data_IF_645410537617
#
_entry.id   IF_645410537617
#
_cell.length_a   1.000
_cell.length_b   1.000
_cell.length_c   1.000
_cell.angle_alpha   90.00
_cell.angle_beta   90.00
_cell.angle_gamma   90.00
#
_symmetry.space_group_name_H-M   'P 1'
#
loop_
_entity.id
_entity.type
_entity.pdbx_description
1 polymer ?
#
# COMPACT_ATOMS: atom_id res chain seq x y z
N UNK A 1 -1.78 -9.22 6.46
CA UNK A 1 -1.61 -8.97 4.24
C UNK A 1 -2.67 -8.15 4.32
N UNK A 2 -3.16 -7.19 3.40
CA UNK A 2 -4.63 -6.68 2.42
C UNK A 2 -4.60 -6.97 1.21
N UNK A 3 -5.59 -7.23 0.67
CA UNK A 3 -5.72 -7.11 -0.89
C UNK A 3 -6.61 -6.01 -1.32
N UNK A 4 -6.94 -5.55 -2.39
CA UNK A 4 -7.79 -4.63 -3.21
C UNK A 4 -8.97 -5.34 -3.62
N UNK A 5 -10.09 -4.62 -3.72
CA UNK A 5 -11.40 -5.14 -4.27
C UNK A 5 -11.07 -5.71 -5.44
N UNK A 6 -10.19 -5.22 -6.28
CA UNK A 6 -10.12 -5.76 -7.65
C UNK A 6 -9.06 -7.21 -7.96
N UNK A 7 -8.63 -6.99 -6.64
CA UNK A 7 -7.16 -8.29 -6.15
C UNK A 7 -6.09 -8.19 -7.25
N UNK A 8 -5.90 -7.01 -7.51
CA UNK A 8 -4.59 -6.46 -8.70
C UNK A 8 -3.35 -5.90 -7.87
N UNK A 9 -3.73 -5.36 -6.34
CA UNK A 9 -2.57 -4.90 -5.12
C UNK A 9 -3.02 -5.42 -3.71
N UNK A 10 -1.89 -5.81 -3.47
CA UNK A 10 -1.46 -7.28 -1.93
C UNK A 10 -0.85 -5.71 -1.44
N UNK A 11 -0.82 -6.03 -0.44
CA UNK A 11 -0.05 -5.19 0.62
C UNK A 11 0.51 -6.27 1.93
N UNK A 12 2.27 -6.26 2.25
CA UNK A 12 1.85 -6.83 3.70
C UNK A 12 2.74 -6.17 4.72
N UNK A 13 2.31 -6.33 5.90
CA UNK A 13 2.67 -5.04 6.84
C UNK A 13 2.60 -5.71 8.03
N UNK A 14 4.36 -6.18 8.68
CA UNK A 14 4.55 -6.70 9.90
C UNK A 14 4.42 -5.03 10.87
N UNK A 15 3.32 -5.27 11.95
CA UNK A 15 3.00 -4.54 13.20
C UNK A 15 4.36 -5.04 14.21
N UNK A 16 4.52 -3.64 14.83
CA UNK A 16 5.31 -4.16 16.10
C UNK A 16 4.42 -4.58 17.33
N UNK A 17 3.26 -4.41 17.30
CA UNK A 17 1.80 -4.80 17.96
C UNK A 17 1.49 -5.89 17.59
N UNK A 18 1.11 -7.03 18.56
CA UNK A 18 0.20 -8.41 18.25
C UNK A 18 -0.79 -7.35 18.58
N UNK A 19 -2.31 -8.53 17.68
CA UNK A 19 -3.29 -8.57 17.74
C UNK A 19 -4.17 -9.73 18.83
N UNK A 20 -4.64 -9.53 20.12
CA UNK A 20 -5.12 -10.85 20.81
C UNK A 20 -5.62 -12.04 19.77
N UNK A 21 -6.52 -11.39 19.02
CA UNK A 21 -7.66 -12.43 17.85
C UNK A 21 -7.41 -11.65 16.42
N UNK A 22 -8.33 -12.59 15.37
CA UNK A 22 -8.40 -12.19 14.38
C UNK A 22 -9.78 -11.28 14.64
N UNK A 23 -10.18 -10.22 13.36
CA UNK A 23 -11.49 -9.69 13.45
C UNK A 23 -11.37 -8.80 12.43
N UNK A 24 -12.29 -8.82 11.92
CA UNK A 24 -13.14 -8.51 10.44
C UNK A 24 -13.59 -6.90 11.04
N UNK A 25 -13.34 -5.84 10.25
CA UNK A 25 -13.95 -4.99 9.74
C UNK A 25 -14.42 -4.43 8.47
N UNK A 26 -16.16 -4.10 9.03
CA UNK A 26 -16.80 -4.18 7.59
C UNK A 26 -16.80 -2.40 6.83
N UNK A 27 -16.76 -1.40 8.06
CA UNK A 27 -16.01 0.05 7.34
C UNK A 27 -14.84 0.68 8.08
N UNK A 28 -13.68 0.35 7.13
CA UNK A 28 -12.21 1.04 7.42
C UNK A 28 -12.23 2.12 7.60
N UNK A 29 -13.23 2.99 7.16
CA UNK A 29 -13.23 4.60 7.29
C UNK A 29 -13.48 5.05 8.43
N UNK A 30 -15.16 4.48 8.91
CA UNK A 30 -15.56 4.44 10.33
C UNK A 30 -15.05 3.87 11.15
N UNK A 31 -13.98 2.39 11.14
CA UNK A 31 -13.09 2.56 12.14
C UNK A 31 -11.82 3.38 12.22
N UNK A 32 -11.71 3.76 11.56
CA UNK A 32 -10.11 4.89 11.60
C UNK A 32 -10.80 5.96 12.06
N UNK A 33 -12.08 6.30 11.71
CA UNK A 33 -12.71 7.63 12.37
C UNK A 33 -12.89 7.41 13.90
N UNK A 34 -13.40 6.10 13.98
CA UNK A 34 -13.15 6.14 15.81
C UNK A 34 -12.30 5.98 16.55
N UNK A 35 -10.80 5.55 16.17
CA UNK A 35 -9.80 5.68 16.48
C UNK A 35 -9.01 6.74 16.31
N UNK A 36 -9.77 8.09 15.91
CA UNK A 36 -9.08 9.59 15.64
C UNK A 36 -10.11 10.25 16.63
N UNK A 37 -10.68 9.67 17.19
CA UNK A 37 -11.17 10.22 18.60
C UNK A 37 -10.52 10.66 19.75
N UNK A 38 -9.44 9.12 19.98
CA UNK A 38 -8.44 9.07 20.62
C UNK A 38 -7.14 9.42 20.58
N UNK A 39 -6.44 9.88 21.44
CA UNK A 39 -5.45 10.11 22.04
C UNK A 39 -4.21 8.89 22.36
N UNK A 40 -3.44 8.43 22.06
CA UNK A 40 -3.18 6.99 22.11
C UNK A 40 -3.70 6.05 22.60
N UNK A 41 -4.79 5.79 21.52
CA UNK A 41 -5.86 4.87 21.93
C UNK A 41 -5.93 2.87 22.30
N UNK A 42 -6.50 3.06 23.55
CA UNK A 42 -6.17 1.35 24.08
C UNK A 42 -7.01 0.89 23.29
N UNK A 43 -7.13 -0.66 23.47
CA UNK A 43 -7.67 -1.28 22.89
C UNK A 43 -8.64 -2.98 23.82
N UNK A 44 -9.71 -2.95 24.23
CA UNK A 44 -9.91 -3.90 25.20
C UNK A 44 -11.10 -5.19 24.02
N UNK A 45 -10.43 -6.16 23.69
CA UNK A 45 -11.22 -6.80 22.96
C UNK A 45 -11.76 -7.80 23.87
N UNK A 46 -13.25 -8.26 22.81
CA UNK A 46 -14.44 -8.51 23.33
C UNK A 46 -14.43 -10.21 21.70
N UNK A 47 -15.27 -11.02 22.14
CA UNK A 47 -15.77 -11.50 20.92
C UNK A 47 -16.19 -11.34 20.06
N UNK A 48 -17.05 -10.00 19.98
CA UNK A 48 -17.64 -9.38 18.85
C UNK A 48 -17.66 -7.86 19.11
N UNK A 49 -16.71 -7.64 19.43
CA UNK A 49 -16.85 -5.72 19.46
C UNK A 49 -15.04 -5.59 20.63
N UNK A 50 -14.70 -4.34 20.08
CA UNK A 50 -13.04 -4.05 20.61
C UNK A 50 -14.02 -2.53 21.33
N UNK A 51 -13.75 -2.43 22.29
CA UNK A 51 -13.94 -1.17 23.13
C UNK A 51 -12.38 -0.63 22.88
N UNK A 52 -12.42 1.01 22.33
CA UNK A 52 -11.65 2.00 22.42
C UNK A 52 -11.65 2.60 23.28
N UNK A 53 -10.60 3.43 24.39
CA UNK A 53 -10.72 4.73 25.16
C UNK A 53 -9.11 4.90 25.03
N UNK A 54 -8.79 5.81 25.51
CA UNK A 54 -7.92 6.89 25.59
C UNK A 54 -7.02 6.56 27.15
N UNK A 55 -5.54 6.56 26.83
CA UNK A 55 -4.82 6.28 28.29
C UNK A 55 -4.75 8.14 28.46
N UNK A 56 -4.77 8.89 27.81
CA UNK A 56 -4.10 9.90 27.88
C UNK A 56 -5.13 11.04 27.21
N UNK A 57 -5.81 11.99 27.85
CA UNK A 57 -6.79 13.08 27.69
C UNK A 57 -6.44 13.80 26.43
N UNK A 58 -6.78 14.34 24.72
CA UNK A 58 -6.81 15.13 24.28
C UNK A 58 -7.22 16.78 24.67
N UNK A 59 -8.26 16.75 25.49
CA UNK A 59 -8.61 18.06 25.96
C UNK A 59 -8.81 17.95 27.78
N UNK A 60 -7.88 17.39 28.28
CA UNK A 60 -7.87 17.52 29.69
C UNK A 60 -8.71 16.95 30.39
N UNK A 61 -9.34 15.91 29.67
CA UNK A 61 -10.51 14.69 30.65
C UNK A 61 -9.52 13.74 30.84
N UNK A 62 -9.91 13.07 32.19
CA UNK A 62 -9.44 11.71 33.29
C UNK A 62 -8.91 10.85 32.07
N UNK A 63 -8.12 10.17 32.05
CA UNK A 63 -8.20 8.73 31.38
C UNK A 63 -8.97 7.16 31.70
N UNK A 64 -9.92 7.45 30.87
CA UNK A 64 -11.22 6.34 30.99
C UNK A 64 -12.59 7.08 30.44
N UNK A 65 -12.61 8.59 30.40
CA UNK A 65 -14.10 9.50 30.47
C UNK A 65 -14.63 8.96 29.10
N UNK A 66 -14.33 8.31 28.37
CA UNK A 66 -14.36 8.46 26.78
C UNK A 66 -14.01 7.01 26.25
N UNK A 67 -14.93 6.36 25.95
CA UNK A 67 -15.12 4.76 25.48
C UNK A 67 -15.91 4.84 23.86
N UNK A 68 -15.68 4.14 22.94
CA UNK A 68 -16.15 3.96 22.15
C UNK A 68 -16.12 1.94 21.78
N UNK A 69 -17.32 1.96 21.21
CA UNK A 69 -17.38 0.62 21.18
C UNK A 69 -17.85 0.64 19.33
N UNK A 70 -16.97 -0.39 18.95
CA UNK A 70 -17.05 -0.85 17.67
C UNK A 70 -17.42 -2.31 17.58
N UNK A 71 -18.10 -2.54 16.71
CA UNK A 71 -18.59 -3.69 16.14
C UNK A 71 -18.10 -4.82 15.27
N UNK A 72 -17.60 -6.24 15.19
CA UNK A 72 -16.81 -7.01 14.34
C UNK A 72 -17.43 -7.58 13.51
N UNK A 73 -17.21 -6.94 11.76
CA UNK A 73 -18.31 -7.82 11.05
C UNK A 73 -17.96 -9.59 11.33
N UNK A 74 -18.78 -9.95 10.60
CA UNK A 74 -19.10 -11.24 10.83
C UNK A 74 -17.64 -11.79 9.73
N UNK A 75 -16.39 -12.77 10.39
CA UNK A 75 -15.56 -13.26 9.30
C UNK A 75 -15.66 -14.01 8.42
N UNK A 76 -17.36 -14.77 8.00
CA UNK A 76 -17.91 -15.65 6.85
C UNK A 76 -17.75 -14.56 5.72
N UNK A 77 -17.81 -13.30 5.93
CA UNK A 77 -18.19 -12.82 4.51
C UNK A 77 -17.08 -12.40 3.71
N UNK A 78 -15.86 -12.37 4.29
CA UNK A 78 -14.39 -12.38 3.96
C UNK A 78 -13.75 -13.85 3.90
N UNK A 79 -14.15 -14.88 3.69
CA UNK A 79 -13.97 -16.24 3.25
C UNK A 79 -12.86 -16.49 2.01
N UNK A 80 -13.75 -15.74 1.17
CA UNK A 80 -12.30 -15.69 -0.19
C UNK A 80 -11.08 -14.75 -0.04
N UNK A 81 -11.46 -13.52 0.43
CA UNK A 81 -10.33 -12.54 1.14
C UNK A 81 -9.30 -13.27 1.51
N UNK A 82 -9.74 -14.14 2.75
CA UNK A 82 -9.06 -15.16 3.74
C UNK A 82 -8.07 -16.26 3.00
N UNK A 83 -8.87 -16.54 2.08
CA UNK A 83 -7.61 -17.47 0.89
C UNK A 83 -7.04 -16.99 -0.17
N UNK A 84 -7.14 -15.71 0.05
CA UNK A 84 -6.40 -14.66 -1.23
C UNK A 84 -4.84 -14.63 -0.20
N UNK A 85 -5.55 -14.23 0.65
CA UNK A 85 -4.39 -13.62 2.15
C UNK A 85 -3.50 -14.42 2.63
N UNK A 86 -3.70 -15.84 3.03
CA UNK A 86 -3.40 -17.18 3.18
C UNK A 86 -2.02 -17.43 2.12
N UNK A 87 -2.51 -16.96 0.77
CA UNK A 87 -1.23 -17.54 -0.45
C UNK A 87 0.02 -16.53 -0.05
N UNK A 88 1.14 -17.18 0.01
CA UNK A 88 2.49 -16.29 -0.59
C UNK A 88 2.41 -15.78 -1.83
N UNK A 89 3.06 -14.52 -2.37
CA UNK A 89 3.14 -14.77 -3.88
C UNK A 89 4.69 -14.79 -3.97
N UNK A 90 5.12 -15.63 -4.75
CA UNK A 90 6.30 -15.74 -5.55
C UNK A 90 6.07 -15.01 -6.51
N UNK A 91 6.97 -13.77 -6.30
CA UNK A 91 7.62 -13.34 -7.88
C UNK A 91 8.48 -14.33 -8.59
N UNK A 92 8.06 -14.15 -10.02
CA UNK A 92 8.74 -15.16 -11.18
C UNK A 92 10.54 -14.54 -10.41
N UNK A 93 11.26 -15.03 -11.43
CA UNK A 93 12.31 -14.64 -11.76
C UNK A 93 12.58 -12.88 -12.08
N UNK A 94 12.72 -11.61 -11.67
CA UNK A 94 12.92 -10.73 -12.00
C UNK A 94 13.40 -10.32 -13.39
N UNK A 95 13.02 -9.95 -13.81
CA UNK A 95 13.48 -8.59 -15.32
C UNK A 95 14.52 -7.79 -15.19
N UNK A 96 13.71 -6.97 -14.07
CA UNK A 96 14.50 -5.87 -13.63
C UNK A 96 14.82 -5.19 -11.77
N UNK A 97 15.78 -5.24 -11.53
CA UNK A 97 15.69 -4.67 -10.04
C UNK A 97 16.26 -3.58 -10.03
N UNK A 98 15.42 -2.57 -9.41
CA UNK A 98 15.97 -1.04 -9.51
C UNK A 98 15.76 -0.24 -7.49
N UNK A 99 16.52 0.55 -7.40
CA UNK A 99 16.23 1.38 -5.89
C UNK A 99 15.22 2.52 -6.38
N UNK A 100 13.78 2.69 -5.84
CA UNK A 100 13.01 3.71 -5.48
C UNK A 100 13.11 4.44 -5.00
N UNK A 101 13.70 5.65 -5.31
CA UNK A 101 14.43 6.64 -3.76
C UNK A 101 12.39 7.41 -3.73
N UNK A 102 12.26 7.91 -2.65
CA UNK A 102 10.97 8.53 -1.95
C UNK A 102 10.93 10.13 -2.91
N UNK A 103 12.01 10.38 -3.28
CA UNK A 103 11.75 11.71 -4.16
C UNK A 103 11.81 11.48 -5.35
N UNK A 104 12.08 10.55 -6.13
CA UNK A 104 11.38 10.35 -7.54
C UNK A 104 10.35 10.31 -7.68
N UNK A 105 9.41 8.85 -6.61
CA UNK A 105 8.39 8.15 -6.78
C UNK A 105 7.16 9.71 -5.85
N UNK A 106 7.84 10.47 -5.54
CA UNK A 106 6.90 11.60 -5.05
C UNK A 106 6.78 12.93 -6.48
N UNK A 107 7.71 12.89 -7.07
CA UNK A 107 8.06 13.63 -8.34
C UNK A 107 7.17 13.47 -9.25
N UNK A 108 7.17 11.54 -9.74
CA UNK A 108 6.51 10.90 -10.90
C UNK A 108 5.14 11.19 -10.19
N UNK A 109 4.47 10.87 -9.29
CA UNK A 109 3.18 10.94 -8.85
C UNK A 109 2.05 12.37 -9.07
N UNK A 110 3.46 13.17 -8.42
CA UNK A 110 2.68 14.53 -8.10
C UNK A 110 2.80 15.07 -10.26
N UNK A 111 4.01 14.65 -10.99
CA UNK A 111 3.66 14.88 -12.63
C UNK A 111 2.61 14.05 -13.38
N UNK A 112 2.41 13.19 -13.08
CA UNK A 112 0.85 12.89 -13.35
C UNK A 112 -0.05 13.02 -12.94
N UNK A 113 -0.26 13.46 -11.60
CA UNK A 113 -1.23 14.12 -11.32
C UNK A 113 -1.74 15.39 -11.89
N UNK A 114 -0.86 16.35 -12.01
CA UNK A 114 -1.07 17.74 -12.51
C UNK A 114 -0.96 17.68 -14.07
N UNK A 115 -0.20 16.81 -14.98
CA UNK A 115 -0.58 16.26 -16.57
C UNK A 115 -2.04 15.60 -16.76
N UNK A 116 -2.51 15.19 -15.35
CA UNK A 116 -3.95 13.82 -15.65
C UNK A 116 -3.08 12.71 -16.64
N UNK A 117 -2.11 12.56 -16.04
CA UNK A 117 -1.66 11.07 -17.56
C UNK A 117 -1.89 10.02 -16.09
N UNK A 118 -2.40 8.93 -16.57
CA UNK A 118 -2.79 8.06 -15.51
C UNK A 118 -2.16 6.56 -15.36
N UNK A 119 -1.38 6.51 -15.74
CA UNK A 119 -0.28 5.68 -16.17
C UNK A 119 1.12 5.87 -15.98
N UNK A 120 1.71 4.82 -15.01
CA UNK A 120 3.40 4.76 -15.14
C UNK A 120 3.52 4.11 -15.54
N UNK A 121 5.47 4.06 -16.49
CA UNK A 121 5.47 3.17 -17.57
C UNK A 121 7.27 2.86 -16.29
N UNK A 122 7.57 2.17 -16.13
CA UNK A 122 9.00 1.67 -16.06
C UNK A 122 9.63 0.91 -16.66
N UNK A 123 10.87 1.38 -17.64
CA UNK A 123 11.17 1.28 -18.93
C UNK A 123 12.60 1.23 -19.17
N UNK A 124 12.95 -0.16 -19.16
CA UNK A 124 14.92 -0.27 -19.46
C UNK A 124 14.61 -0.53 -20.93
N UNK A 125 15.91 -0.03 -21.11
CA UNK A 125 16.31 0.29 -22.50
C UNK A 125 17.69 0.82 -22.60
N UNK A 126 18.49 0.66 -23.71
CA UNK A 126 19.81 1.51 -24.18
C UNK A 126 20.43 1.39 -22.80
N UNK A 127 20.79 0.66 -22.07
CA UNK A 127 21.42 0.48 -20.62
C UNK A 127 21.05 1.29 -19.93
N UNK A 128 20.13 2.14 -20.20
CA UNK A 128 18.94 2.92 -18.96
C UNK A 128 17.71 2.33 -18.20
N UNK A 129 17.32 2.86 -16.92
CA UNK A 129 16.11 2.09 -16.80
C UNK A 129 15.29 3.84 -15.68
N UNK A 130 14.69 3.86 -16.39
CA UNK A 130 13.98 5.56 -16.05
C UNK A 130 11.81 4.88 -15.39
N UNK A 131 11.63 5.78 -14.98
CA UNK A 131 10.22 5.86 -14.64
C UNK A 131 9.47 7.16 -15.58
N UNK A 132 8.16 7.01 -15.90
CA UNK A 132 7.77 8.17 -17.01
C UNK A 132 6.00 7.43 -16.76
N UNK A 133 5.80 8.98 -16.52
CA UNK A 133 4.05 8.95 -16.43
C UNK A 133 3.56 9.12 -17.92
N UNK A 134 2.50 8.35 -18.45
CA UNK A 134 2.09 8.79 -19.61
C UNK A 134 0.84 8.48 -19.26
N UNK A 135 0.08 8.87 -20.94
CA UNK A 135 -1.31 7.93 -21.59
C UNK A 135 -0.88 7.32 -22.35
N UNK A 136 -1.09 5.91 -22.37
CA UNK A 136 -1.16 5.20 -23.42
C UNK A 136 -1.80 5.09 -24.40
N UNK A 137 -2.86 5.38 -24.45
CA UNK A 137 -3.76 6.41 -25.32
C UNK A 137 -3.72 7.26 -26.34
N UNK A 138 -3.03 8.10 -25.79
CA UNK A 138 -3.07 9.79 -26.51
C UNK A 138 -1.75 10.24 -26.88
N UNK A 139 -0.82 10.18 -26.22
CA UNK A 139 0.95 9.82 -26.41
C UNK A 139 1.49 11.24 -26.67
N UNK A 140 0.43 12.08 -26.10
CA UNK A 140 1.13 13.56 -26.57
C UNK A 140 1.70 14.27 -25.23
N UNK A 141 2.04 13.94 -24.06
CA UNK A 141 2.08 14.63 -23.30
C UNK A 141 3.19 13.52 -22.25
N UNK A 142 4.04 13.88 -21.36
CA UNK A 142 4.83 12.57 -20.62
C UNK A 142 5.63 13.44 -19.85
N UNK A 143 6.05 13.00 -18.81
CA UNK A 143 7.19 13.13 -17.92
C UNK A 143 8.11 11.85 -17.26
N UNK A 144 9.26 12.19 -17.34
CA UNK A 144 10.24 10.86 -16.81
C UNK A 144 11.14 10.94 -15.51
N UNK A 145 11.68 10.12 -15.38
CA UNK A 145 12.76 10.60 -13.99
C UNK A 145 13.52 9.58 -14.40
N UNK A 146 14.78 9.42 -14.50
CA UNK A 146 16.02 8.74 -14.61
C UNK A 146 16.30 7.86 -13.53
N UNK A 147 16.38 6.79 -13.43
CA UNK A 147 16.59 5.98 -12.50
C UNK A 147 18.15 5.38 -12.31
N UNK A 148 19.13 5.52 -13.52
CA UNK A 148 20.39 5.13 -13.63
C UNK A 148 20.53 4.26 -14.50
N UNK A 149 21.03 3.18 -14.62
CA UNK A 149 21.89 2.05 -15.79
C UNK A 149 21.18 0.83 -15.71
N UNK A 150 20.99 -0.08 -16.56
CA UNK A 150 20.04 -1.58 -15.99
C UNK A 150 20.50 -1.91 -17.34
N UNK A 151 21.28 -3.04 -17.66
CA UNK A 151 20.93 -4.00 -18.80
C UNK A 151 19.86 -4.90 -19.30
N UNK A 152 18.70 -4.34 -18.57
CA UNK A 152 17.35 -5.03 -19.19
C UNK A 152 17.09 -4.22 -20.30
N UNK A 153 15.93 -5.09 -21.15
CA UNK A 153 15.27 -4.34 -21.85
C UNK A 153 13.61 -4.54 -22.06
N UNK A 154 12.69 -3.87 -21.30
CA UNK A 154 11.76 -4.21 -21.12
C UNK A 154 10.85 -2.60 -20.83
N UNK A 155 9.43 -3.06 -20.62
CA UNK A 155 8.37 -2.05 -20.48
C UNK A 155 7.65 -2.30 -19.91
N UNK A 156 7.31 -1.89 -18.50
CA UNK A 156 5.91 -2.52 -18.06
C UNK A 156 5.15 -1.54 -17.32
N UNK A 157 3.85 -1.18 -17.97
CA UNK A 157 3.28 0.08 -17.19
C UNK A 157 1.72 -0.21 -16.28
N UNK A 158 1.99 0.16 -15.39
CA UNK A 158 1.17 0.55 -13.47
C UNK A 158 0.07 1.52 -14.33
N UNK A 159 -1.26 1.13 -13.83
CA UNK A 159 -2.01 2.00 -13.76
C UNK A 159 -1.93 3.09 -11.93
N UNK A 160 -1.89 4.64 -12.21
CA UNK A 160 -1.94 5.33 -11.30
C UNK A 160 -2.59 5.31 -10.28
N UNK A 161 -4.04 4.57 -10.19
CA UNK A 161 -4.64 4.19 -9.37
C UNK A 161 -4.10 3.15 -7.93
N UNK A 162 -2.99 2.07 -8.85
CA UNK A 162 -2.56 0.67 -8.07
C UNK A 162 -1.68 1.63 -7.57
N UNK A 163 -0.98 2.18 -7.81
CA UNK A 163 0.39 3.04 -6.80
C UNK A 163 -0.06 3.75 -5.84
N UNK A 164 -0.76 3.38 -4.96
CA UNK A 164 -1.41 4.30 -3.51
C UNK A 164 -0.14 3.74 -2.51
N UNK A 165 1.07 3.66 -2.83
CA UNK A 165 2.17 3.41 -1.32
C UNK A 165 2.13 4.68 -0.84
N UNK A 166 2.26 3.88 0.47
CA UNK A 166 3.08 4.37 1.63
C UNK A 166 4.18 5.69 1.04
N UNK A 167 4.66 6.70 1.43
CA UNK A 167 5.71 7.47 1.32
C UNK A 167 7.08 6.66 1.66
N UNK A 168 7.99 6.47 1.06
CA UNK A 168 8.87 6.26 1.33
C UNK A 168 9.81 5.51 0.39
N UNK A 169 11.31 4.94 0.44
CA UNK A 169 12.51 4.15 -0.26
C UNK A 169 11.84 2.84 -0.39
N UNK A 170 11.81 2.58 -1.76
CA UNK A 170 11.64 0.92 -2.44
C UNK A 170 12.55 0.26 -3.12
N UNK A 171 13.40 -1.13 -2.79
CA UNK A 171 14.04 -1.57 -3.52
C UNK A 171 12.69 -2.67 -4.64
N UNK A 172 12.84 -2.67 -5.64
CA UNK A 172 11.75 -2.49 -6.77
C UNK A 172 12.10 -3.81 -7.61
N UNK A 173 11.64 -4.80 -7.77
CA UNK A 173 11.46 -5.82 -8.91
C UNK A 173 11.01 -6.22 -9.27
N UNK A 174 10.89 -6.39 -10.78
CA UNK A 174 9.50 -6.10 -11.69
C UNK A 174 10.20 -7.58 -12.28
N UNK A 175 9.01 -8.40 -12.52
CA UNK A 175 8.87 -9.81 -13.64
C UNK A 175 8.23 -9.53 -14.46
N UNK A 176 8.29 -9.72 -16.04
CA UNK A 176 7.78 -10.05 -17.12
C UNK A 176 6.73 -10.34 -17.46
N UNK A 177 6.48 -11.18 -15.91
CA UNK A 177 4.76 -11.79 -15.78
C UNK A 177 3.81 -10.79 -15.61
N UNK A 178 3.94 -9.32 -15.68
CA UNK A 178 2.99 -8.11 -15.37
C UNK A 178 2.86 -8.11 -13.48
N UNK A 179 4.27 -8.73 -12.87
CA UNK A 179 3.97 -8.39 -11.68
C UNK A 179 5.42 -7.31 -11.12
N UNK A 180 4.88 -6.42 -9.91
CA UNK A 180 5.96 -5.66 -9.93
C UNK A 180 5.86 -5.73 -8.17
N UNK A 181 6.95 -6.21 -7.68
CA UNK A 181 6.78 -6.28 -5.94
C UNK A 181 7.77 -5.02 -5.57
N UNK A 182 6.96 -4.40 -4.85
CA UNK A 182 7.82 -2.99 -3.96
C UNK A 182 8.00 -3.36 -2.68
N UNK A 183 8.98 -3.50 -1.79
CA UNK A 183 9.59 -3.60 -0.49
C UNK A 183 9.82 -2.45 0.02
N UNK A 184 9.35 -1.66 1.05
CA UNK A 184 9.89 -0.67 1.72
C UNK A 184 11.22 -0.79 2.14
N UNK A 185 12.36 0.31 2.74
CA UNK A 185 13.66 -0.29 2.82
C UNK A 185 13.96 -0.22 4.67
N UNK A 186 12.51 0.94 4.90
CA UNK A 186 12.77 1.31 6.30
C UNK A 186 12.31 0.58 7.16
N UNK A 187 10.73 0.11 6.28
CA UNK A 187 9.51 -0.59 7.17
C UNK A 187 9.58 -2.09 7.10
N UNK A 188 8.88 -2.39 7.42
CA UNK A 188 8.47 -4.07 7.18
C UNK A 188 7.20 -4.04 6.60
N UNK A 189 6.91 -3.06 5.23
CA UNK A 189 6.23 -2.90 4.03
C UNK A 189 6.56 -3.64 2.96
N UNK A 190 5.58 -4.05 2.32
CA UNK A 190 5.62 -5.08 0.86
C UNK A 190 4.25 -4.75 0.06
N UNK A 191 4.51 -4.31 -1.42
CA UNK A 191 3.82 -4.82 -2.17
C UNK A 191 3.48 -5.47 -2.78
N UNK A 192 2.73 -5.85 -3.72
CA UNK A 192 2.69 -6.71 -5.11
C UNK A 192 1.51 -6.39 -6.04
N UNK A 193 1.70 -5.92 -6.58
CA UNK A 193 0.96 -4.45 -8.23
C UNK A 193 1.30 -5.17 -9.64
#
# INVERSE_FOLDING_TARGET
>A
KTVSEQTNVMAKAELGQEFPQDFAIYDLNKFLGVLSLFVEPQFDFSEKSVKVQSSVDANNYTAGDQIAEYQFANMSLFENEKKILAKDIKLPEPEASFKLEEKYFVSIMRAASVMSLPEIAVIAKDGKIKLQAIDSKTSVDSYAVDLGNSDSNFKMIFKLENLKLMKGTYDVKISNKGLGHFKNTEKKLEYWI
#
